data_IF_490647570592
#
_entry.id   IF_490647570592
#
_cell.length_a   1.000
_cell.length_b   1.000
_cell.length_c   1.000
_cell.angle_alpha   90.00
_cell.angle_beta   90.00
_cell.angle_gamma   90.00
#
_symmetry.space_group_name_H-M   'P 1'
#
loop_
_entity.id
_entity.type
_entity.pdbx_description
1 polymer ?
#
# COMPACT_ATOMS: atom_id res chain seq x y z
N UNK A 1 1.19 -39.66 44.73
CA UNK A 1 -0.33 -38.90 45.41
C UNK A 1 -0.52 -37.90 44.45
N UNK A 2 -0.72 -36.75 44.30
CA UNK A 2 -0.28 -35.23 44.44
C UNK A 2 -0.81 -35.16 42.39
N UNK A 3 -1.56 -34.87 42.35
CA UNK A 3 -1.79 -34.09 40.34
C UNK A 3 -1.58 -32.57 41.07
N UNK A 4 -0.77 -32.19 39.91
CA UNK A 4 -0.73 -31.14 39.55
C UNK A 4 -1.22 -30.60 38.16
N UNK A 5 -1.89 -30.31 38.01
CA UNK A 5 -2.81 -29.45 37.19
C UNK A 5 -2.25 -28.22 36.29
N UNK A 6 -1.49 -28.07 34.92
CA UNK A 6 -1.10 -27.29 34.31
C UNK A 6 -2.40 -26.69 33.73
N UNK A 7 -2.36 -25.45 32.96
CA UNK A 7 -3.55 -24.87 32.69
C UNK A 7 -2.77 -24.56 31.44
N UNK A 8 -3.49 -24.90 30.28
CA UNK A 8 -3.56 -24.47 29.10
C UNK A 8 -3.69 -23.11 28.91
N UNK A 9 -2.53 -22.14 28.70
CA UNK A 9 -2.89 -20.63 28.75
C UNK A 9 -3.10 -21.05 27.03
N UNK A 10 -3.81 -20.85 25.95
CA UNK A 10 -3.74 -20.49 24.32
C UNK A 10 -3.24 -19.31 24.03
N UNK A 11 -2.18 -18.77 23.95
CA UNK A 11 -1.85 -17.52 22.72
C UNK A 11 -2.49 -17.85 21.52
N UNK A 12 -3.27 -16.44 20.86
CA UNK A 12 -4.12 -16.51 19.99
C UNK A 12 -2.91 -15.87 18.77
N UNK A 13 -2.95 -16.44 17.65
CA UNK A 13 -1.74 -16.05 16.70
C UNK A 13 -2.13 -14.11 16.19
N UNK A 14 -0.69 -13.90 16.34
CA UNK A 14 -0.46 -12.39 16.27
C UNK A 14 -0.65 -12.47 14.19
N UNK A 15 -1.67 -11.28 14.19
CA UNK A 15 -1.93 -10.63 12.92
C UNK A 15 -1.35 -9.47 12.79
N UNK A 16 0.05 -9.00 12.12
CA UNK A 16 0.68 -7.92 11.79
C UNK A 16 0.19 -6.87 10.86
N UNK A 17 0.40 -5.68 11.33
CA UNK A 17 0.28 -4.27 11.04
C UNK A 17 0.70 -4.09 9.49
N UNK A 18 0.02 -4.91 8.40
CA UNK A 18 0.14 -4.51 7.23
C UNK A 18 -1.12 -5.17 6.59
N UNK A 19 -1.96 -5.73 7.50
CA UNK A 19 -2.94 -6.13 6.73
C UNK A 19 -4.36 -5.02 6.58
N UNK A 20 -3.93 -3.70 7.12
CA UNK A 20 -5.07 -2.40 7.21
C UNK A 20 -5.11 -1.96 5.80
N UNK A 21 -3.96 -1.66 4.97
CA UNK A 21 -3.86 -1.14 3.53
C UNK A 21 -4.40 -2.17 2.48
N UNK A 22 -3.45 -3.23 2.37
CA UNK A 22 -3.11 -4.66 1.28
C UNK A 22 -4.77 -4.94 1.24
N UNK A 23 -6.33 -4.11 1.86
CA UNK A 23 -7.63 -5.14 1.43
C UNK A 23 -8.00 -4.21 0.09
N UNK A 24 -7.12 -4.11 -0.98
CA UNK A 24 -7.40 -3.66 -2.26
C UNK A 24 -8.66 -4.92 -3.08
N UNK A 25 -9.69 -4.65 -2.89
CA UNK A 25 -10.99 -5.29 -3.48
C UNK A 25 -11.29 -4.82 -4.45
N UNK A 26 -10.72 -5.31 -5.79
CA UNK A 26 -10.92 -5.31 -7.19
C UNK A 26 -12.36 -5.75 -7.47
N UNK A 27 -13.41 -5.28 -7.37
CA UNK A 27 -15.18 -5.04 -7.90
C UNK A 27 -15.64 -6.98 -7.73
N UNK A 28 -15.95 -7.37 -6.35
CA UNK A 28 -17.00 -8.53 -6.71
C UNK A 28 -17.76 -7.86 -7.13
N UNK A 29 -19.07 -9.21 -8.35
CA UNK A 29 -20.14 -9.19 -8.33
C UNK A 29 -20.97 -8.74 -7.06
N UNK A 30 -22.07 -8.63 -7.39
CA UNK A 30 -23.46 -7.98 -6.33
C UNK A 30 -23.86 -9.51 -5.38
N UNK A 31 -23.57 -10.71 -5.79
CA UNK A 31 -23.91 -11.85 -4.96
C UNK A 31 -23.29 -12.11 -3.70
N UNK A 32 -22.01 -10.95 -3.39
CA UNK A 32 -21.06 -11.80 -2.11
C UNK A 32 -21.19 -10.57 -1.27
N UNK A 33 -22.27 -9.59 -1.14
CA UNK A 33 -22.84 -8.97 -0.11
C UNK A 33 -23.24 -9.13 1.54
N UNK A 34 -23.70 -10.24 1.18
CA UNK A 34 -24.48 -10.42 2.75
C UNK A 34 -23.52 -11.19 3.79
N UNK A 35 -22.62 -11.33 3.80
CA UNK A 35 -21.77 -11.97 4.82
C UNK A 35 -20.48 -11.56 4.93
N UNK A 36 -20.70 -10.25 5.65
CA UNK A 36 -19.18 -9.53 6.39
C UNK A 36 -19.26 -7.99 6.77
N UNK A 37 -20.54 -7.53 6.80
CA UNK A 37 -20.31 -6.08 6.53
C UNK A 37 -21.09 -5.35 7.79
N UNK A 38 -21.16 -6.34 9.37
CA UNK A 38 -22.02 -4.98 10.17
C UNK A 38 -20.93 -4.49 10.74
N UNK A 39 -21.16 -3.17 10.59
CA UNK A 39 -20.01 -2.25 11.44
C UNK A 39 -19.09 -1.66 11.17
N UNK A 40 -18.95 -1.26 9.91
CA UNK A 40 -18.01 -0.47 8.80
C UNK A 40 -18.89 0.95 8.00
N UNK A 41 -18.36 2.20 8.37
CA UNK A 41 -19.05 2.92 7.48
C UNK A 41 -18.98 2.85 6.09
N UNK A 42 -20.09 3.00 5.06
CA UNK A 42 -20.18 2.94 4.14
C UNK A 42 -19.81 3.74 3.34
N UNK A 43 -19.26 3.12 1.73
CA UNK A 43 -17.96 3.88 1.00
C UNK A 43 -18.88 4.95 0.49
N UNK A 44 -18.35 6.17 0.60
CA UNK A 44 -19.01 7.19 -0.20
C UNK A 44 -18.78 7.28 -1.91
N UNK A 45 -19.36 7.23 -2.77
CA UNK A 45 -19.62 7.44 -4.28
C UNK A 45 -19.51 9.01 -4.40
N UNK A 46 -18.71 9.33 -5.23
CA UNK A 46 -18.38 10.42 -6.04
C UNK A 46 -17.90 10.23 -7.45
N UNK A 47 -18.12 11.21 -8.03
CA UNK A 47 -17.86 11.30 -9.17
C UNK A 47 -16.16 12.52 -9.44
N UNK A 48 -14.81 12.14 -9.49
CA UNK A 48 -13.88 12.67 -9.65
C UNK A 48 -14.04 13.68 -10.89
N UNK A 49 -13.58 15.03 -11.15
CA UNK A 49 -13.41 15.81 -12.34
C UNK A 49 -12.25 16.68 -12.68
N UNK A 50 -11.41 16.46 -13.92
CA UNK A 50 -10.12 17.75 -14.28
C UNK A 50 -11.04 18.74 -13.67
N UNK A 51 -10.87 20.05 -13.28
CA UNK A 51 -10.88 21.43 -13.31
C UNK A 51 -9.90 22.32 -14.42
N UNK A 52 -8.45 21.56 -14.31
CA UNK A 52 -7.62 22.54 -14.83
C UNK A 52 -6.62 21.31 -15.29
N UNK A 53 -5.66 21.82 -16.70
CA UNK A 53 -4.63 20.90 -16.47
C UNK A 53 -3.75 21.88 -16.97
N UNK A 54 -2.66 22.11 -16.33
CA UNK A 54 -1.86 22.83 -16.58
C UNK A 54 -0.39 22.33 -17.15
N UNK A 55 0.14 22.67 -18.27
CA UNK A 55 0.50 21.89 -19.32
C UNK A 55 2.15 21.81 -18.91
N UNK A 56 2.60 22.96 -18.77
CA UNK A 56 4.39 23.05 -18.43
C UNK A 56 4.94 22.42 -17.38
N UNK A 57 4.09 21.75 -16.19
CA UNK A 57 4.19 21.19 -15.16
C UNK A 57 3.73 19.97 -15.10
N UNK A 58 2.66 19.50 -16.08
CA UNK A 58 1.95 18.50 -15.63
C UNK A 58 1.31 18.39 -14.25
N UNK A 59 0.50 19.46 -13.73
CA UNK A 59 0.04 19.77 -12.43
C UNK A 59 -1.87 19.63 -13.37
N UNK A 60 -2.20 18.78 -12.06
CA UNK A 60 -3.89 18.41 -12.66
C UNK A 60 -4.44 19.03 -11.15
N UNK A 61 -5.76 20.24 -11.56
CA UNK A 61 -6.55 20.42 -10.16
C UNK A 61 -7.58 19.74 -10.23
N UNK A 62 -7.73 18.60 -9.74
CA UNK A 62 -9.18 17.83 -9.41
C UNK A 62 -9.91 17.92 -8.30
N UNK A 63 -11.22 17.82 -8.68
CA UNK A 63 -12.07 18.08 -7.66
C UNK A 63 -12.81 16.65 -7.43
N UNK A 64 -12.65 16.32 -6.41
CA UNK A 64 -13.48 14.54 -5.71
C UNK A 64 -14.48 14.74 -4.94
N UNK A 65 -15.09 16.21 -4.48
CA UNK A 65 -16.63 16.43 -3.74
C UNK A 65 -15.94 18.37 -3.56
N UNK A 66 -17.24 17.98 -2.67
CA UNK A 66 -17.35 19.92 -2.43
C UNK A 66 -16.22 20.20 -1.30
N UNK A 67 -16.03 18.96 -0.64
CA UNK A 67 -14.88 19.21 0.43
C UNK A 67 -13.53 19.38 0.11
N UNK A 68 -12.89 18.16 -1.29
CA UNK A 68 -11.80 18.27 -1.31
C UNK A 68 -11.62 18.46 -3.05
N UNK A 69 -10.62 19.23 -2.73
CA UNK A 69 -9.95 19.52 -4.55
C UNK A 69 -8.50 18.90 -4.45
N UNK A 70 -7.88 18.22 -5.03
CA UNK A 70 -6.43 17.95 -4.71
C UNK A 70 -5.79 18.94 -6.25
N UNK A 71 -4.85 19.32 -5.92
CA UNK A 71 -3.75 19.79 -6.89
C UNK A 71 -2.53 18.92 -6.94
N UNK A 72 -2.85 18.01 -8.31
CA UNK A 72 -1.75 16.86 -8.41
C UNK A 72 -0.78 17.59 -8.99
N UNK A 73 0.67 17.25 -8.72
CA UNK A 73 1.96 17.28 -9.36
C UNK A 73 2.80 15.69 -9.71
N UNK A 74 3.15 15.30 -10.94
CA UNK A 74 4.29 14.18 -11.10
C UNK A 74 4.97 14.33 -10.37
N UNK A 75 5.01 12.68 -9.48
CA UNK A 75 5.87 12.20 -8.62
C UNK A 75 7.05 10.89 -9.10
N UNK A 76 8.11 10.74 -8.51
CA UNK A 76 8.32 8.97 -9.23
C UNK A 76 9.38 8.92 -7.64
N UNK A 77 9.10 7.29 -7.25
CA UNK A 77 9.57 6.51 -6.35
C UNK A 77 10.01 5.36 -6.93
N UNK A 78 9.55 4.79 -7.84
CA UNK A 78 10.45 3.96 -8.63
C UNK A 78 11.88 4.15 -9.01
N UNK A 79 12.59 3.42 -8.66
CA UNK A 79 14.31 3.43 -9.54
C UNK A 79 14.02 3.29 -10.69
N UNK A 80 15.04 3.44 -12.18
CA UNK A 80 15.11 3.63 -13.31
C UNK A 80 14.75 2.14 -13.22
N UNK A 81 15.09 1.22 -13.02
CA UNK A 81 14.87 0.01 -13.33
C UNK A 81 14.57 -1.28 -11.99
N UNK A 82 13.67 -1.25 -12.08
CA UNK A 82 12.81 -2.51 -11.21
C UNK A 82 13.39 -4.10 -11.11
N UNK A 83 13.60 -4.35 -10.28
CA UNK A 83 14.19 -6.01 -10.79
C UNK A 83 12.82 -6.98 -9.90
N UNK A 84 12.27 -7.51 -10.95
CA UNK A 84 11.06 -8.33 -10.38
C UNK A 84 11.56 -9.90 -9.93
N UNK A 85 11.15 -10.55 -8.81
CA UNK A 85 11.86 -11.82 -8.54
C UNK A 85 10.36 -12.49 -8.54
N UNK A 86 10.08 -13.10 -9.70
CA UNK A 86 8.39 -14.17 -9.89
C UNK A 86 9.08 -15.76 -9.86
N UNK A 87 8.39 -16.70 -10.11
CA UNK A 87 8.04 -17.72 -10.75
C UNK A 87 7.33 -18.38 -11.63
N UNK A 88 8.11 -18.85 -12.52
CA UNK A 88 7.14 -18.90 -14.14
C UNK A 88 7.60 -20.54 -14.55
N UNK A 89 6.48 -20.85 -14.48
CA UNK A 89 6.77 -22.93 -14.30
C UNK A 89 6.98 -23.39 -13.64
N UNK A 90 7.14 -23.23 -12.17
CA UNK A 90 7.87 -23.14 -11.37
C UNK A 90 8.96 -23.22 -10.87
N UNK A 91 9.67 -22.49 -11.51
CA UNK A 91 10.92 -21.68 -11.86
C UNK A 91 11.24 -20.56 -11.25
N UNK A 92 12.26 -19.93 -10.59
CA UNK A 92 12.91 -18.60 -10.53
C UNK A 92 12.89 -17.87 -11.53
N UNK A 93 12.31 -16.77 -11.92
CA UNK A 93 12.56 -15.79 -12.87
C UNK A 93 12.83 -13.90 -12.46
N UNK A 94 13.69 -13.96 -12.87
CA UNK A 94 14.16 -12.16 -13.23
C UNK A 94 13.86 -11.40 -13.82
N UNK A 95 12.49 -10.50 -13.76
CA UNK A 95 12.36 -9.93 -14.86
C UNK A 95 12.76 -8.12 -14.53
N UNK A 96 13.53 -7.54 -15.84
CA UNK A 96 13.13 -6.09 -15.17
C UNK A 96 12.27 -4.98 -16.08
N UNK A 97 11.68 -4.45 -15.00
CA UNK A 97 10.80 -3.55 -15.74
C UNK A 97 11.49 -2.22 -15.31
N UNK A 98 11.13 -0.88 -16.67
CA UNK A 98 11.29 0.45 -16.17
C UNK A 98 10.23 1.03 -15.07
N UNK A 99 10.63 1.79 -14.21
CA UNK A 99 10.22 2.45 -12.95
C UNK A 99 9.04 3.45 -13.76
N UNK A 100 9.17 4.03 -15.23
CA UNK A 100 8.54 4.94 -15.98
C UNK A 100 7.11 4.36 -16.65
N UNK A 101 7.88 2.87 -16.80
CA UNK A 101 6.50 2.40 -17.37
C UNK A 101 5.33 1.90 -15.94
N UNK A 102 5.79 1.92 -14.67
CA UNK A 102 4.99 1.71 -13.46
C UNK A 102 4.85 3.07 -13.12
N UNK A 103 5.33 4.16 -12.55
CA UNK A 103 5.04 5.17 -11.99
C UNK A 103 5.03 6.34 -12.61
N UNK A 104 4.89 6.45 -13.82
CA UNK A 104 4.81 7.98 -14.99
C UNK A 104 3.24 8.31 -14.66
N UNK A 105 2.60 7.64 -14.32
CA UNK A 105 1.39 8.49 -13.37
C UNK A 105 1.10 8.43 -12.43
N UNK A 106 2.40 7.99 -11.79
CA UNK A 106 1.71 8.69 -10.04
C UNK A 106 1.97 10.46 -9.31
N UNK A 107 0.93 10.99 -9.06
CA UNK A 107 1.03 12.02 -8.42
C UNK A 107 1.02 12.35 -7.16
N UNK A 108 1.32 13.64 -6.41
CA UNK A 108 1.19 13.32 -5.00
C UNK A 108 0.31 15.15 -5.12
N UNK A 109 -0.50 15.50 -3.98
CA UNK A 109 -0.71 16.66 -3.43
C UNK A 109 0.16 16.72 -1.93
N UNK A 110 0.76 17.42 -1.73
CA UNK A 110 1.18 17.12 -0.15
C UNK A 110 0.69 17.97 1.21
N UNK A 111 -0.21 18.56 0.15
CA UNK A 111 -0.95 19.57 1.35
C UNK A 111 -2.04 18.66 1.90
N UNK A 112 -2.40 17.61 1.28
CA UNK A 112 -3.87 16.84 1.33
C UNK A 112 -2.64 15.56 1.65
N UNK A 113 -1.41 15.20 1.61
CA UNK A 113 -1.29 13.77 1.76
C UNK A 113 -1.86 12.89 0.79
N UNK A 114 -1.78 13.22 0.05
CA UNK A 114 -2.56 12.21 -1.08
C UNK A 114 -1.55 12.19 -2.25
N UNK A 115 -1.37 10.76 -2.36
CA UNK A 115 -0.86 10.08 -3.72
C UNK A 115 -1.68 9.31 -4.33
N UNK A 116 -1.58 9.31 -5.75
CA UNK A 116 -2.53 8.65 -6.54
C UNK A 116 -1.84 8.51 -8.15
N UNK A 117 -2.43 7.42 -8.46
CA UNK A 117 -1.84 6.88 -9.64
C UNK A 117 -3.39 7.52 -10.72
N UNK A 118 -3.02 8.14 -11.83
CA UNK A 118 -3.97 8.73 -12.27
C UNK A 118 -3.64 7.91 -13.88
N UNK A 119 -5.22 7.46 -14.31
CA UNK A 119 -5.51 7.09 -15.61
C UNK A 119 -6.19 7.66 -16.52
N UNK A 120 -6.00 7.72 -17.74
CA UNK A 120 -6.56 8.45 -18.50
C UNK A 120 -6.71 8.16 -20.13
N UNK A 121 -7.11 7.37 -20.36
CA UNK A 121 -7.77 6.72 -21.33
C UNK A 121 -8.84 7.20 -22.40
N UNK A 122 -9.31 8.19 -23.13
CA UNK A 122 -10.11 8.12 -24.20
C UNK A 122 -11.39 8.51 -23.72
N UNK A 123 -11.19 9.72 -23.03
CA UNK A 123 -12.34 10.53 -22.03
C UNK A 123 -12.73 9.21 -20.36
N UNK A 124 -12.10 8.97 -20.05
CA UNK A 124 -11.72 8.03 -18.97
C UNK A 124 -10.91 8.66 -17.98
N UNK A 125 -11.24 9.32 -16.69
CA UNK A 125 -10.55 10.13 -15.89
C UNK A 125 -10.53 8.91 -14.68
N UNK A 126 -9.59 7.61 -14.30
CA UNK A 126 -9.30 6.96 -12.92
C UNK A 126 -8.94 7.61 -12.11
N UNK A 127 -9.15 7.67 -10.88
CA UNK A 127 -7.82 7.65 -9.71
C UNK A 127 -7.89 6.73 -8.99
N UNK A 128 -6.53 6.07 -8.63
CA UNK A 128 -6.80 5.24 -7.66
C UNK A 128 -5.72 5.07 -6.73
N UNK A 129 -5.83 5.55 -5.67
CA UNK A 129 -4.62 5.55 -4.70
C UNK A 129 -5.35 6.10 -3.11
N UNK A 130 -4.34 6.98 -2.50
CA UNK A 130 -4.68 7.89 -1.29
C UNK A 130 -5.37 9.19 -1.12
N UNK A 131 -5.85 10.00 -0.97
CA UNK A 131 -6.74 10.61 -1.15
C UNK A 131 -6.62 11.66 0.48
N UNK A 132 -5.75 11.34 1.38
CA UNK A 132 -5.37 11.83 2.26
C UNK A 132 -5.46 11.01 3.50
N UNK A 133 -5.18 11.51 5.13
CA UNK A 133 -4.69 10.57 5.96
C UNK A 133 -5.37 9.14 6.27
N UNK A 134 -6.58 9.34 6.08
CA UNK A 134 -7.46 8.51 6.61
C UNK A 134 -8.30 8.06 4.70
N UNK A 135 -8.21 8.48 3.80
CA UNK A 135 -9.20 8.06 3.13
C UNK A 135 -8.81 7.64 1.57
N UNK A 136 -8.53 6.69 1.36
CA UNK A 136 -8.61 6.16 -0.12
C UNK A 136 -9.30 5.80 -1.38
N UNK A 137 -9.11 6.06 -2.35
CA UNK A 137 -10.45 6.57 -3.20
C UNK A 137 -9.93 5.15 -4.53
N UNK A 138 -10.91 4.49 -5.04
CA UNK A 138 -10.70 3.53 -6.41
C UNK A 138 -12.23 4.07 -7.47
N UNK A 139 -11.75 3.57 -8.23
CA UNK A 139 -12.53 3.62 -9.24
C UNK A 139 -13.69 2.45 -9.36
N UNK A 140 -15.28 2.70 -9.36
CA UNK A 140 -16.24 1.68 -9.31
C UNK A 140 -17.11 1.23 -10.68
N UNK A 141 -16.56 1.01 -11.70
CA UNK A 141 -16.75 1.24 -13.21
C UNK A 141 -18.23 -0.04 -13.62
N UNK A 142 -18.55 -0.85 -12.30
CA UNK A 142 -19.89 -1.16 -12.44
C UNK A 142 -20.63 -0.75 -11.93
N UNK A 143 -20.86 0.93 -11.43
CA UNK A 143 -21.70 1.58 -10.64
C UNK A 143 -21.92 2.40 -11.92
N UNK A 144 -23.14 2.93 -11.92
CA UNK A 144 -23.87 4.05 -13.19
C UNK A 144 -22.58 5.55 -12.78
N UNK A 145 -22.52 6.14 -14.22
CA UNK A 145 -21.81 7.03 -14.42
C UNK A 145 -22.59 8.53 -14.21
N UNK A 146 -22.24 9.80 -14.01
CA UNK A 146 -23.01 10.30 -14.08
C UNK A 146 -23.55 10.86 -15.48
N UNK A 147 -24.74 11.74 -15.44
CA UNK A 147 -25.14 12.38 -16.34
C UNK A 147 -24.83 13.24 -17.41
N UNK A 148 -22.95 13.57 -16.77
CA UNK A 148 -21.91 14.18 -17.71
C UNK A 148 -21.09 12.75 -18.16
N UNK A 149 -21.46 11.97 -17.70
CA UNK A 149 -20.16 10.61 -18.40
C UNK A 149 -19.29 10.48 -17.57
N UNK A 150 -18.87 11.10 -16.08
CA UNK A 150 -17.76 10.66 -15.41
C UNK A 150 -17.81 9.34 -14.56
N UNK A 151 -16.79 8.93 -14.40
CA UNK A 151 -17.06 7.65 -14.06
C UNK A 151 -17.00 7.34 -12.35
N UNK A 152 -17.91 6.60 -12.04
CA UNK A 152 -17.94 6.48 -10.35
C UNK A 152 -16.72 6.41 -9.94
N UNK A 153 -16.69 6.66 -8.90
CA UNK A 153 -15.77 6.03 -7.79
C UNK A 153 -16.07 6.36 -6.47
N UNK A 154 -15.26 5.03 -5.57
CA UNK A 154 -15.52 5.26 -3.94
C UNK A 154 -14.43 5.66 -3.50
N UNK A 155 -15.37 6.15 -2.33
CA UNK A 155 -14.34 6.67 -0.84
C UNK A 155 -14.33 5.70 0.00
N UNK A 156 -13.12 5.12 0.50
CA UNK A 156 -13.31 4.12 1.86
C UNK A 156 -12.60 4.99 2.86
N UNK A 157 -13.12 4.48 4.30
CA UNK A 157 -12.05 5.31 4.78
C UNK A 157 -11.19 4.39 5.64
N UNK A 158 -10.07 4.51 5.60
CA UNK A 158 -8.82 3.54 6.11
C UNK A 158 -9.22 3.51 7.54
N UNK A 159 -9.31 2.23 7.83
CA UNK A 159 -9.48 1.65 9.26
C UNK A 159 -8.03 0.98 9.82
N UNK A 160 -7.57 2.18 10.85
CA UNK A 160 -6.20 1.53 11.58
C UNK A 160 -6.67 0.37 12.35
N UNK A 161 -6.47 -0.66 12.20
CA UNK A 161 -6.50 -1.78 12.98
C UNK A 161 -5.72 -1.26 14.46
N UNK A 162 -6.53 -1.49 15.58
CA UNK A 162 -5.70 -0.41 16.86
C UNK A 162 -4.65 -2.14 17.31
N UNK A 163 -5.63 -3.13 17.15
CA UNK A 163 -4.31 -4.74 17.66
C UNK A 163 -3.02 -4.28 16.58
N UNK A 164 -3.21 -4.00 15.29
CA UNK A 164 -2.19 -3.96 14.40
C UNK A 164 -1.52 -2.56 14.93
N UNK A 165 -1.60 -1.97 15.76
CA UNK A 165 -0.17 -1.22 16.33
C UNK A 165 0.95 -1.37 17.34
N UNK A 166 1.15 -2.52 17.19
CA UNK A 166 2.28 -2.86 18.39
C UNK A 166 2.51 -4.25 18.22
N UNK A 167 2.80 -4.91 16.99
CA UNK A 167 3.52 -6.62 16.63
C UNK A 167 4.48 -5.78 16.17
N UNK A 168 5.67 -4.63 16.47
CA UNK A 168 6.97 -4.50 16.69
C UNK A 168 7.14 -5.68 17.32
N UNK A 169 8.29 -5.88 16.17
CA UNK A 169 8.84 -7.24 16.77
C UNK A 169 9.63 -7.26 17.69
N UNK A 170 9.47 -7.38 18.99
CA UNK A 170 9.63 -6.74 20.38
C UNK A 170 11.02 -8.25 19.80
N UNK A 171 12.05 -7.93 19.88
CA UNK A 171 13.75 -9.08 19.73
C UNK A 171 12.47 -10.33 20.65
N UNK A 172 12.42 -11.63 19.91
CA UNK A 172 12.45 -12.62 21.26
C UNK A 172 14.24 -12.83 21.55
N UNK A 173 14.35 -13.44 22.67
CA UNK A 173 15.64 -13.41 23.13
C UNK A 173 16.97 -14.35 22.34
N UNK A 174 17.03 -13.87 21.06
CA UNK A 174 17.70 -14.47 20.05
C UNK A 174 19.10 -13.46 19.73
N UNK A 175 20.12 -13.73 20.50
CA UNK A 175 20.82 -12.89 20.22
C UNK A 175 21.50 -12.08 18.81
N UNK A 176 21.14 -12.66 18.34
CA UNK A 176 21.00 -12.54 16.48
C UNK A 176 19.98 -10.84 15.72
N UNK A 177 18.58 -10.77 17.06
CA UNK A 177 18.04 -9.59 17.04
C UNK A 177 18.08 -8.24 17.35
N UNK A 178 19.35 -8.02 18.46
CA UNK A 178 20.08 -7.17 18.96
C UNK A 178 20.51 -6.61 17.27
N UNK A 179 19.65 -5.82 17.06
CA UNK A 179 20.42 -4.62 15.90
C UNK A 179 20.97 -3.52 17.14
N UNK A 180 21.80 -4.22 17.34
CA UNK A 180 23.17 -3.21 18.77
C UNK A 180 23.30 -2.10 17.62
N UNK A 181 22.99 -1.08 17.88
CA UNK A 181 23.73 0.55 17.35
C UNK A 181 25.07 0.30 17.25
N UNK A 182 25.47 -0.15 15.88
CA UNK A 182 26.65 -0.31 15.01
C UNK A 182 27.39 0.89 15.77
N UNK A 183 28.61 0.27 16.28
CA UNK A 183 29.01 1.59 17.30
C UNK A 183 29.58 2.69 16.83
N UNK A 184 28.85 3.77 17.79
CA UNK A 184 28.15 4.81 17.55
C UNK A 184 29.43 5.60 17.21
N UNK A 185 30.15 5.87 15.63
CA UNK A 185 31.31 6.49 15.39
C UNK A 185 31.45 8.09 15.57
N UNK A 186 31.57 8.65 16.14
CA UNK A 186 31.44 10.26 16.53
C UNK A 186 32.09 10.57 15.06
N UNK A 187 32.82 9.78 14.38
CA UNK A 187 33.19 10.98 13.19
C UNK A 187 32.52 10.43 12.05
N UNK A 188 31.49 9.74 11.94
CA UNK A 188 30.74 8.62 10.79
C UNK A 188 29.45 10.21 10.55
N UNK A 189 30.25 11.34 9.62
CA UNK A 189 28.80 12.32 9.20
C UNK A 189 27.51 11.44 8.31
N UNK A 190 26.39 11.29 9.22
CA UNK A 190 25.34 11.02 8.12
C UNK A 190 25.15 12.43 7.21
N UNK A 191 24.67 11.69 6.05
CA UNK A 191 23.95 12.77 4.71
C UNK A 191 23.26 13.21 4.89
N UNK A 192 23.09 14.85 4.60
CA UNK A 192 22.21 15.52 4.91
C UNK A 192 21.00 14.99 4.21
N UNK A 193 20.60 14.04 2.79
CA UNK A 193 19.84 13.40 2.61
C UNK A 193 19.91 12.13 2.56
N UNK A 194 19.59 10.64 3.01
CA UNK A 194 19.02 9.17 3.09
C UNK A 194 18.07 8.57 2.26
N UNK A 195 18.31 8.41 1.17
CA UNK A 195 17.67 7.37 0.30
C UNK A 195 17.79 5.90 0.75
N UNK A 196 16.57 5.38 1.15
CA UNK A 196 16.50 3.91 1.51
C UNK A 196 15.53 3.28 0.82
N UNK A 197 16.51 2.08 0.10
CA UNK A 197 16.29 1.26 -0.97
C UNK A 197 15.24 0.50 -0.45
N UNK A 198 14.01 0.43 -1.27
CA UNK A 198 13.11 -0.59 -0.57
C UNK A 198 12.97 -1.80 -1.73
N UNK A 199 13.12 -2.85 -1.16
CA UNK A 199 12.68 -4.38 -1.71
C UNK A 199 11.82 -4.80 -0.95
N UNK A 200 10.56 -5.20 -1.76
CA UNK A 200 9.06 -5.38 -1.28
C UNK A 200 9.24 -7.04 -1.69
N UNK A 201 9.00 -7.60 -0.81
CA UNK A 201 7.99 -9.48 -0.70
C UNK A 201 6.93 -9.26 -0.42
N UNK A 202 6.27 -9.67 -1.48
CA UNK A 202 4.44 -9.90 -1.83
C UNK A 202 4.55 -11.38 -1.27
N UNK A 203 3.60 -11.48 -0.63
CA UNK A 203 3.09 -13.36 -0.26
C UNK A 203 1.83 -13.81 -0.65
N UNK A 204 1.52 -14.62 -0.82
CA UNK A 204 0.26 -15.41 -1.65
C UNK A 204 -1.17 -14.53 -1.50
N UNK A 205 -1.16 -13.96 -0.23
CA UNK A 205 -2.42 -13.47 0.34
C UNK A 205 -2.57 -11.99 -0.60
N UNK A 206 -1.96 -11.14 -0.43
CA UNK A 206 -1.51 -9.95 -0.72
C UNK A 206 -1.71 -10.00 -2.46
N UNK A 207 -0.91 -11.07 -2.90
CA UNK A 207 -1.03 -10.82 -4.21
C UNK A 207 -2.33 -11.06 -5.25
N UNK A 208 -3.29 -11.93 -4.49
CA UNK A 208 -4.07 -12.16 -4.89
C UNK A 208 -5.25 -11.15 -5.06
N UNK A 209 -5.21 -9.74 -5.04
CA UNK A 209 -6.32 -8.53 -5.70
C UNK A 209 -5.25 -8.29 -6.72
N UNK A 210 -4.07 -8.93 -7.53
CA UNK A 210 -3.60 -8.40 -8.39
C UNK A 210 -3.63 -9.09 -9.38
N UNK A 211 -4.05 -9.00 -10.65
CA UNK A 211 -3.98 -9.66 -11.78
C UNK A 211 -2.89 -9.83 -12.66
N UNK A 212 -2.43 -8.74 -12.44
CA UNK A 212 -0.97 -8.26 -13.14
C UNK A 212 0.53 -7.70 -11.88
N UNK A 213 1.82 -8.08 -12.59
CA UNK A 213 2.92 -7.88 -11.74
C UNK A 213 2.72 -6.09 -11.53
N UNK A 214 2.85 -5.26 -12.90
CA UNK A 214 2.42 -3.82 -12.94
C UNK A 214 1.53 -2.95 -12.12
N UNK A 215 -0.17 -3.93 -12.16
CA UNK A 215 -0.71 -3.52 -10.89
C UNK A 215 -0.28 -3.26 -9.48
N UNK A 216 0.69 -4.42 -9.06
CA UNK A 216 0.95 -4.51 -7.56
C UNK A 216 2.10 -3.90 -7.44
N UNK A 217 3.12 -3.72 -8.50
CA UNK A 217 3.86 -2.46 -8.43
C UNK A 217 3.48 -0.89 -8.50
N UNK A 218 2.10 -0.62 -9.36
CA UNK A 218 1.74 0.80 -9.57
C UNK A 218 1.25 0.55 -7.86
N UNK A 219 0.25 0.12 -7.23
CA UNK A 219 0.10 0.53 -5.99
C UNK A 219 1.45 0.53 -4.88
N UNK A 220 2.64 -0.23 -5.37
CA UNK A 220 3.60 -0.22 -4.17
C UNK A 220 4.12 1.13 -4.26
N UNK A 221 4.29 1.41 -5.06
CA UNK A 221 4.63 3.29 -5.61
C UNK A 221 3.94 4.49 -5.18
N UNK A 222 2.34 3.98 -4.77
CA UNK A 222 1.32 4.58 -4.73
C UNK A 222 1.58 4.76 -2.36
N UNK A 223 2.00 3.57 -2.17
CA UNK A 223 2.03 3.42 -0.64
C UNK A 223 3.43 4.12 -0.39
N UNK A 224 4.78 3.56 -1.06
CA UNK A 224 6.16 4.47 -0.97
C UNK A 224 5.89 5.68 -0.98
N UNK A 225 5.42 6.55 -2.26
CA UNK A 225 5.52 7.98 -2.21
C UNK A 225 4.09 8.22 -1.30
N UNK A 226 3.23 7.93 -0.40
CA UNK A 226 2.20 7.68 0.56
C UNK A 226 2.93 8.03 1.55
N UNK A 227 4.05 7.04 2.17
CA UNK A 227 5.30 6.87 3.53
C UNK A 227 5.93 8.05 2.82
N UNK A 228 6.50 8.20 1.98
CA UNK A 228 7.91 10.30 1.55
C UNK A 228 7.06 11.10 1.93
N UNK A 229 5.81 10.96 1.67
CA UNK A 229 5.16 12.34 2.38
C UNK A 229 4.88 12.88 3.45
N UNK A 230 5.14 11.26 4.32
CA UNK A 230 4.90 11.60 5.66
C UNK A 230 6.22 11.72 6.40
N UNK A 231 7.61 11.32 5.57
CA UNK A 231 8.50 11.38 5.82
C UNK A 231 9.45 13.34 5.59
N UNK A 232 8.20 13.77 4.94
CA UNK A 232 8.44 15.04 4.29
C UNK A 232 9.34 16.14 5.31
N UNK A 233 8.84 15.70 6.59
CA UNK A 233 9.04 16.56 8.11
C UNK A 233 10.13 16.33 8.46
N UNK A 234 11.01 15.07 7.83
CA UNK A 234 12.51 15.05 9.03
C UNK A 234 13.70 15.83 8.13
N UNK A 235 14.39 16.46 8.95
CA UNK A 235 15.24 17.54 8.60
C UNK A 235 16.74 17.05 8.27
N UNK A 236 16.82 15.91 9.40
CA UNK A 236 18.14 16.14 9.73
C UNK A 236 18.40 14.40 9.90
N UNK A 237 18.80 13.14 8.91
CA UNK A 237 18.93 13.27 7.90
C UNK A 237 17.11 13.91 7.08
N UNK A 238 16.76 14.24 6.16
CA UNK A 238 15.59 14.08 4.92
C UNK A 238 16.01 12.67 4.52
N UNK A 239 14.57 12.13 4.79
CA UNK A 239 14.39 10.62 4.41
C UNK A 239 14.20 10.22 3.22
N UNK A 240 14.29 9.54 2.13
CA UNK A 240 13.49 9.70 0.76
C UNK A 240 13.34 7.60 0.82
N UNK A 241 11.95 6.85 0.48
CA UNK A 241 12.03 5.54 0.26
C UNK A 241 11.89 5.78 -1.52
N UNK A 242 12.60 4.63 -1.87
CA UNK A 242 12.98 4.67 -3.26
C UNK A 242 12.49 2.48 -3.83
N UNK A 243 11.33 2.63 -4.32
CA UNK A 243 11.25 0.89 -4.74
C UNK A 243 12.18 0.73 -5.56
N UNK A 244 13.07 -0.32 -5.12
CA UNK A 244 13.97 -0.58 -6.28
C UNK A 244 13.49 -2.10 -6.43
N UNK A 245 12.77 -3.23 -6.12
CA UNK A 245 12.19 -4.07 -6.65
C UNK A 245 11.04 -4.78 -5.54
N UNK A 246 10.49 -5.75 -6.34
CA UNK A 246 9.27 -6.68 -6.09
C UNK A 246 9.57 -8.18 -5.55
N UNK A 247 9.95 -9.15 -4.74
CA UNK A 247 9.69 -10.25 -4.88
C UNK A 247 8.19 -11.06 -5.17
N UNK A 248 7.45 -11.68 -5.49
CA UNK A 248 6.16 -12.45 -5.72
C UNK A 248 6.31 -13.82 -5.00
N UNK A 249 6.41 -13.92 -4.14
CA UNK A 249 6.24 -15.34 -3.10
C UNK A 249 5.67 -16.58 -3.35
N UNK A 250 6.35 -17.30 -3.57
CA UNK A 250 5.05 -18.47 -3.94
C UNK A 250 5.24 -19.62 -2.26
N UNK A 251 6.30 -19.54 -1.93
CA UNK A 251 6.42 -20.02 -0.64
C UNK A 251 6.84 -19.13 0.40
N UNK A 252 6.64 -19.41 1.60
CA UNK A 252 6.63 -18.36 2.63
C UNK A 252 8.07 -19.27 3.49
N UNK A 253 9.60 -19.17 3.00
CA UNK A 253 9.95 -19.56 4.08
C UNK A 253 10.22 -18.69 5.37
N UNK A 254 9.60 -17.23 5.61
CA UNK A 254 9.86 -16.55 6.99
C UNK A 254 8.57 -16.94 7.86
N UNK A 255 7.56 -17.74 7.10
CA UNK A 255 6.20 -17.68 7.69
C UNK A 255 6.32 -18.88 9.12
N UNK A 256 7.36 -18.86 10.02
CA UNK A 256 7.22 -19.96 10.88
C UNK A 256 5.96 -19.63 11.99
N UNK A 257 4.84 -20.52 11.58
CA UNK A 257 3.80 -21.07 11.95
C UNK A 257 2.64 -21.88 11.28
N UNK A 258 2.50 -22.68 12.37
CA UNK A 258 2.01 -24.12 12.41
C UNK A 258 0.86 -24.00 11.59
N UNK A 259 0.53 -24.75 10.15
CA UNK A 259 -0.45 -24.84 9.63
C UNK A 259 -1.89 -24.96 9.92
N UNK A 260 -2.40 -24.56 10.82
CA UNK A 260 -3.77 -24.58 11.06
C UNK A 260 -4.42 -23.37 11.50
N UNK A 261 -4.81 -22.91 10.20
CA UNK A 261 -6.07 -21.53 10.50
C UNK A 261 -7.25 -21.86 10.40
N UNK A 262 -7.80 -22.10 11.34
CA UNK A 262 -9.41 -22.58 12.53
C UNK A 262 -9.52 -21.11 12.01
N UNK A 263 -10.58 -21.18 11.13
CA UNK A 263 -11.75 -19.92 11.21
C UNK A 263 -12.43 -19.92 12.94
N UNK A 264 -12.25 -19.42 13.53
CA UNK A 264 -13.36 -19.54 14.67
C UNK A 264 -14.48 -18.21 14.03
N UNK A 265 -15.67 -18.97 13.52
CA UNK A 265 -16.71 -17.93 13.46
C UNK A 265 -17.16 -18.23 14.98
N UNK A 266 -17.49 -16.16 15.35
CA UNK A 266 -17.98 -16.17 16.33
C UNK A 266 -19.68 -15.64 15.28
#
# INVERSE_FOLDING_TARGET
IGKGTSRRNGSAPSQCLFSVLTRWEPSLPHFFWQVLLKGRPEPRLVYPRVLEERTADGAKAVHIHEGLTLNLVKTSVAAPTLAVHEFENGKPNVRFIRGEDIDGNLYEDEKHLASVAVRAESDTFELEGVIGPRHRIAPAPMMERSEEGHLPHLIYEIVENEGAKYDALLPKNDEATLIRERQYNPYQRVPAEVTIELFIISDKIHQKSFDKTERLLGYLCVMVNSANLRYKDTVSPRVKLLLVGLERSQHEPYFHGDGQITWMTQ
#
